data_IF_542200896901
#
_entry.id   IF_542200896901
#
_cell.length_a   1.000
_cell.length_b   1.000
_cell.length_c   1.000
_cell.angle_alpha   90.00
_cell.angle_beta   90.00
_cell.angle_gamma   90.00
#
_symmetry.space_group_name_H-M   'P 1'
#
loop_
_entity.id
_entity.type
_entity.pdbx_description
1 polymer ?
#
# COMPACT_ATOMS: atom_id res chain seq x y z
N UNK A 1 7.69 3.66 -22.31
CA UNK A 1 6.62 4.16 -21.40
C UNK A 1 6.40 2.83 -20.39
N UNK A 2 7.11 2.52 -19.31
CA UNK A 2 7.11 1.21 -18.54
C UNK A 2 5.37 1.47 -18.25
N UNK A 3 4.42 0.56 -19.02
CA UNK A 3 3.27 0.31 -18.82
C UNK A 3 2.90 -0.27 -17.50
N UNK A 4 1.82 0.29 -16.76
CA UNK A 4 1.48 -0.19 -15.48
C UNK A 4 0.88 -1.50 -15.37
N UNK A 5 2.22 -2.53 -14.67
CA UNK A 5 1.98 -3.90 -15.33
C UNK A 5 0.79 -4.32 -14.78
N UNK A 6 -0.07 -5.10 -15.31
CA UNK A 6 -1.43 -5.74 -14.87
C UNK A 6 -1.54 -6.11 -13.33
N UNK A 7 -0.49 -6.36 -12.99
CA UNK A 7 -0.15 -6.37 -11.55
C UNK A 7 -0.12 -5.74 -10.48
N UNK A 8 0.18 -4.20 -10.98
CA UNK A 8 0.23 -3.23 -10.10
C UNK A 8 -1.11 -2.75 -9.78
N UNK A 9 -1.69 -2.80 -11.22
CA UNK A 9 -3.47 -2.47 -10.74
C UNK A 9 -4.24 -3.03 -10.08
N UNK A 10 -3.84 -4.64 -10.48
CA UNK A 10 -4.58 -5.92 -9.18
C UNK A 10 -4.05 -5.47 -8.01
N UNK A 11 -2.73 -5.21 -7.47
CA UNK A 11 -2.36 -4.73 -5.92
C UNK A 11 -3.20 -3.55 -5.78
N UNK A 12 -2.91 -2.32 -6.91
CA UNK A 12 -3.96 -1.37 -5.82
C UNK A 12 -5.27 -1.66 -5.78
N UNK A 13 -5.87 -2.15 -6.37
CA UNK A 13 -7.54 -3.13 -6.35
C UNK A 13 -8.17 -3.57 -5.05
N UNK A 14 -6.86 -4.56 -4.56
CA UNK A 14 -6.66 -5.38 -3.59
C UNK A 14 -6.48 -4.38 -2.45
N UNK A 15 -5.71 -3.56 -2.33
CA UNK A 15 -5.34 -2.44 -1.41
C UNK A 15 -6.85 -2.07 -0.65
N UNK A 16 -7.28 -1.24 -2.01
CA UNK A 16 -8.31 -0.31 -2.02
C UNK A 16 -10.02 -1.10 -1.16
N UNK A 17 -9.95 -2.55 -1.99
CA UNK A 17 -10.50 -3.63 -1.29
C UNK A 17 -10.48 -3.53 -0.08
N UNK A 18 -9.06 -3.72 1.14
CA UNK A 18 -8.37 -4.22 1.87
C UNK A 18 -9.01 -2.86 2.86
N UNK A 19 -9.00 -2.03 2.70
CA UNK A 19 -9.46 -1.05 3.28
C UNK A 19 -11.09 -0.47 3.26
N UNK A 20 -11.64 -0.97 2.12
CA UNK A 20 -13.56 -0.74 2.07
C UNK A 20 -13.64 -1.94 3.47
N UNK A 21 -12.97 -3.08 3.12
CA UNK A 21 -13.52 -3.97 3.67
C UNK A 21 -13.13 -4.01 5.71
N UNK A 22 -11.77 -3.64 5.71
CA UNK A 22 -11.23 -3.11 7.57
C UNK A 22 -12.49 -1.66 7.82
N UNK A 23 -12.72 -1.17 6.88
CA UNK A 23 -13.82 0.22 7.67
C UNK A 23 -15.22 -0.38 7.88
N UNK A 24 -15.49 -1.40 7.04
CA UNK A 24 -17.01 -1.63 6.64
C UNK A 24 -17.59 -2.59 7.89
N UNK A 25 -16.30 -3.42 8.16
CA UNK A 25 -16.41 -4.71 9.24
C UNK A 25 -16.28 -3.76 10.70
N UNK A 26 -15.20 -2.52 10.94
CA UNK A 26 -15.62 -2.00 12.36
C UNK A 26 -16.92 -0.88 12.07
N UNK A 27 -17.97 -1.20 11.07
CA UNK A 27 -18.95 -0.49 11.21
C UNK A 27 -19.91 -1.17 11.40
N UNK A 28 -19.86 -2.89 11.09
CA UNK A 28 -20.72 -3.70 11.17
C UNK A 28 -20.20 -4.92 11.87
N UNK A 29 -20.16 -4.86 13.14
CA UNK A 29 -19.66 -5.82 13.38
C UNK A 29 -20.19 -7.64 13.33
N UNK A 30 -21.65 -7.64 13.06
CA UNK A 30 -21.96 -8.95 12.79
C UNK A 30 -21.56 -9.27 11.30
N UNK A 31 -20.73 -8.36 10.59
CA UNK A 31 -20.46 -9.01 9.09
C UNK A 31 -18.72 -9.20 9.22
N UNK A 32 -17.95 -9.10 10.54
CA UNK A 32 -16.75 -9.22 10.52
C UNK A 32 -16.16 -10.44 10.20
N UNK A 33 -16.85 -11.61 10.42
CA UNK A 33 -15.93 -12.62 9.92
C UNK A 33 -16.28 -12.93 8.27
N UNK A 34 -17.13 -12.47 7.56
CA UNK A 34 -16.99 -12.58 6.58
C UNK A 34 -16.62 -11.81 5.62
N UNK A 35 -16.59 -10.26 5.83
CA UNK A 35 -14.97 -9.28 5.48
C UNK A 35 -13.46 -9.69 5.68
N UNK A 36 -13.70 -10.45 7.08
CA UNK A 36 -12.27 -11.18 6.99
C UNK A 36 -11.65 -12.06 6.04
N UNK A 37 -12.77 -13.03 5.81
CA UNK A 37 -13.01 -13.88 4.57
C UNK A 37 -12.61 -13.51 3.47
N UNK A 38 -13.11 -12.55 3.07
CA UNK A 38 -13.30 -12.00 1.64
C UNK A 38 -11.88 -11.34 1.78
N UNK A 39 -11.16 -10.86 2.46
CA UNK A 39 -9.96 -9.63 2.89
C UNK A 39 -8.73 -11.43 2.26
N UNK A 40 -8.92 -12.64 3.18
CA UNK A 40 -8.30 -13.63 3.10
C UNK A 40 -7.87 -14.03 1.40
N UNK A 41 -9.19 -14.52 0.68
CA UNK A 41 -9.72 -14.19 -0.55
C UNK A 41 -8.44 -13.71 -1.61
N UNK A 42 -8.69 -12.30 -1.17
CA UNK A 42 -8.09 -11.25 -2.07
C UNK A 42 -6.59 -11.40 -1.96
N UNK A 43 -6.27 -11.70 -0.75
CA UNK A 43 -4.72 -11.76 -0.84
C UNK A 43 -3.71 -12.69 -1.60
N UNK A 44 -4.95 -14.37 -1.45
CA UNK A 44 -4.45 -15.10 -2.11
C UNK A 44 -4.42 -14.96 -3.62
N UNK A 45 -5.47 -13.74 -4.23
CA UNK A 45 -5.41 -13.56 -5.75
C UNK A 45 -3.88 -12.72 -5.96
N UNK A 46 -3.90 -11.74 -4.65
CA UNK A 46 -3.14 -10.84 -4.83
C UNK A 46 -1.84 -11.84 -4.90
N UNK A 47 -1.38 -12.94 -4.05
CA UNK A 47 -0.02 -14.05 -4.24
C UNK A 47 0.04 -14.53 -5.36
N UNK A 48 -1.59 -15.10 -6.50
CA UNK A 48 -0.93 -16.07 -7.87
C UNK A 48 -0.82 -14.35 -8.15
N UNK A 49 -0.48 -13.55 -8.50
CA UNK A 49 -0.42 -12.40 -9.75
C UNK A 49 0.96 -11.98 -9.06
N UNK A 50 1.63 -11.80 -7.95
CA UNK A 50 2.84 -11.59 -7.54
C UNK A 50 3.01 -11.81 -6.45
N UNK A 51 4.17 -12.53 -6.16
CA UNK A 51 4.64 -13.14 -4.72
C UNK A 51 4.74 -12.48 -3.45
N UNK A 52 4.59 -11.52 -3.35
CA UNK A 52 4.99 -10.17 -2.62
C UNK A 52 3.89 -10.12 -1.08
N UNK A 53 2.79 -10.67 -1.22
CA UNK A 53 1.46 -10.69 -1.06
C UNK A 53 1.44 -11.05 0.64
N UNK A 54 2.14 -11.65 0.92
CA UNK A 54 2.31 -12.49 2.64
C UNK A 54 2.70 -10.95 3.63
N UNK A 55 3.59 -10.23 3.16
CA UNK A 55 3.91 -9.33 3.79
C UNK A 55 2.85 -8.44 4.05
N UNK A 56 1.86 -8.28 2.83
CA UNK A 56 0.86 -7.26 2.80
C UNK A 56 -0.16 -7.63 4.15
N UNK A 57 -0.17 -8.89 4.23
CA UNK A 57 -0.92 -9.60 5.58
C UNK A 57 -0.93 -8.84 7.21
N UNK A 58 0.24 -8.56 7.76
CA UNK A 58 0.76 -7.61 8.91
C UNK A 58 0.32 -6.25 8.37
N UNK A 59 0.15 -5.78 7.74
CA UNK A 59 -0.16 -3.80 7.59
C UNK A 59 -1.91 -4.32 7.57
N UNK A 60 -2.69 -4.75 7.08
CA UNK A 60 -3.95 -5.18 6.90
C UNK A 60 -4.33 -5.28 8.44
N UNK A 61 -3.92 -6.84 8.86
CA UNK A 61 -4.57 -7.20 10.41
C UNK A 61 -4.27 -5.94 11.18
N UNK A 62 -3.50 -5.07 11.59
CA UNK A 62 -3.38 -4.22 12.04
C UNK A 62 -4.45 -3.17 12.09
N UNK A 63 -4.79 -2.72 10.82
CA UNK A 63 -5.77 -2.16 10.42
C UNK A 63 -7.14 -2.62 10.80
N UNK A 64 -7.70 -3.88 10.36
CA UNK A 64 -8.60 -4.45 10.90
C UNK A 64 -8.62 -4.15 12.79
N UNK A 65 -7.69 -4.48 13.46
CA UNK A 65 -7.65 -4.65 14.96
C UNK A 65 -7.83 -2.86 15.33
N UNK A 66 -7.21 -2.14 14.75
CA UNK A 66 -7.58 -0.44 14.76
C UNK A 66 -8.59 -0.03 14.30
N UNK A 67 -9.51 -1.03 13.25
CA UNK A 67 -10.99 -0.30 13.40
C UNK A 67 -11.97 -1.31 14.24
N UNK A 68 -11.67 -1.84 14.78
CA UNK A 68 -12.40 -2.64 15.39
C UNK A 68 -12.64 -4.10 15.54
N UNK A 69 -12.28 -4.83 15.08
CA UNK A 69 -12.10 -6.44 15.11
C UNK A 69 -10.62 -6.90 16.12
N UNK A 70 -10.84 -7.37 16.90
CA UNK A 70 -10.74 -7.97 18.01
C UNK A 70 -10.46 -9.73 17.96
N UNK A 71 -11.19 -10.18 17.68
CA UNK A 71 -11.84 -11.85 17.93
C UNK A 71 -10.10 -12.19 16.36
N UNK A 72 -9.60 -13.21 17.18
CA UNK A 72 -8.45 -13.74 16.63
C UNK A 72 -9.07 -14.84 15.79
N UNK A 73 -10.09 -15.33 16.24
CA UNK A 73 -10.94 -16.34 15.08
C UNK A 73 -10.99 -15.59 13.85
N UNK A 74 -11.12 -14.29 13.62
CA UNK A 74 -11.34 -14.17 12.31
C UNK A 74 -9.95 -13.28 11.81
N UNK A 75 -9.44 -13.54 11.79
CA UNK A 75 -7.59 -13.49 11.26
C UNK A 75 -7.29 -14.66 11.01
N UNK A 76 -7.48 -15.85 11.37
CA UNK A 76 -7.22 -17.71 11.74
C UNK A 76 -8.08 -17.64 10.37
N UNK A 77 -9.69 -17.23 10.09
CA UNK A 77 -10.44 -17.56 8.87
C UNK A 77 -10.07 -16.50 7.56
N UNK A 78 -9.08 -15.38 8.07
CA UNK A 78 -8.81 -15.02 6.32
C UNK A 78 -7.49 -15.85 6.59
N UNK A 79 -6.57 -16.00 7.11
CA UNK A 79 -5.24 -17.06 6.74
C UNK A 79 -6.10 -18.42 5.75
N UNK A 80 -6.68 -19.29 6.55
CA UNK A 80 -7.55 -20.16 6.09
C UNK A 80 -8.01 -19.74 4.59
N UNK A 81 -8.66 -18.96 4.67
CA UNK A 81 -8.69 -18.73 2.84
C UNK A 81 -7.66 -18.09 2.40
N UNK A 82 -6.96 -16.95 2.68
CA UNK A 82 -5.89 -16.78 2.10
C UNK A 82 -5.16 -18.32 1.30
N UNK A 83 -4.59 -19.56 2.15
CA UNK A 83 -3.87 -20.61 2.11
C UNK A 83 -4.84 -21.46 0.99
N UNK A 84 -6.74 -21.21 1.39
CA UNK A 84 -6.96 -21.88 0.16
C UNK A 84 -7.09 -22.07 -1.18
N UNK A 85 -7.24 -20.64 -1.66
CA UNK A 85 -6.71 -19.43 -3.16
C UNK A 85 -5.55 -20.19 -2.87
N UNK A 86 -4.33 -20.03 -2.26
CA UNK A 86 -2.97 -20.16 -2.71
C UNK A 86 -2.99 -21.79 -2.96
N UNK A 87 -3.82 -23.02 -2.30
CA UNK A 87 -3.05 -24.35 -2.84
C UNK A 87 -4.19 -24.45 -4.20
N UNK A 88 -5.01 -24.08 -4.18
CA UNK A 88 -6.32 -24.14 -5.11
C UNK A 88 -5.60 -23.42 -6.84
N UNK A 89 -4.64 -22.50 -6.80
CA UNK A 89 -3.86 -22.03 -8.13
C UNK A 89 -2.63 -23.18 -7.96
N UNK A 90 -2.02 -23.28 -6.75
CA UNK A 90 -0.62 -24.31 -7.01
C UNK A 90 -1.28 -25.91 -7.55
N UNK A 91 -2.86 -26.25 -6.89
CA UNK A 91 -3.41 -27.30 -7.78
C UNK A 91 -3.48 -27.11 -9.51
N UNK A 92 -3.99 -25.76 -10.02
CA UNK A 92 -4.31 -25.44 -11.30
C UNK A 92 -2.88 -25.51 -11.76
N UNK A 93 -1.93 -25.39 -11.11
CA UNK A 93 -0.33 -24.69 -11.95
C UNK A 93 -0.08 -26.07 -12.05
N UNK A 94 0.32 -27.31 -11.03
CA UNK A 94 0.19 -28.36 -11.27
C UNK A 94 -0.29 -29.40 -12.37
N UNK A 95 -1.53 -29.06 -12.78
CA UNK A 95 -2.42 -29.76 -13.79
C UNK A 95 -1.84 -28.91 -14.83
N UNK A 96 -1.34 -28.10 -15.38
CA UNK A 96 -0.31 -27.31 -16.05
C UNK A 96 0.71 -27.41 -16.00
N UNK A 97 0.93 -28.16 -15.83
CA UNK A 97 2.71 -28.60 -15.54
C UNK A 97 3.80 -27.30 -15.78
N UNK A 98 3.20 -26.11 -15.11
CA UNK A 98 3.73 -25.19 -15.01
C UNK A 98 4.54 -25.38 -13.38
N UNK A 99 5.57 -26.38 -13.24
CA UNK A 99 6.45 -26.30 -12.54
C UNK A 99 7.66 -25.01 -11.96
N UNK A 100 7.77 -24.51 -12.96
CA UNK A 100 8.82 -23.04 -12.65
C UNK A 100 7.97 -21.91 -12.34
N UNK A 101 6.71 -22.03 -12.15
CA UNK A 101 5.87 -21.05 -11.87
C UNK A 101 5.46 -21.14 -9.92
N UNK A 102 5.82 -22.68 -9.92
CA UNK A 102 5.14 -23.09 -8.98
C UNK A 102 6.54 -22.54 -7.46
N UNK A 103 7.36 -22.18 -7.93
CA UNK A 103 8.58 -21.86 -6.81
C UNK A 103 8.54 -20.02 -6.62
N UNK A 104 7.81 -19.29 -7.96
CA UNK A 104 7.04 -18.07 -7.69
C UNK A 104 6.78 -17.84 -6.88
N UNK A 105 5.62 -18.45 -6.05
CA UNK A 105 4.62 -18.48 -5.04
C UNK A 105 4.90 -18.58 -3.68
N UNK A 106 6.44 -18.55 -2.86
CA UNK A 106 6.98 -19.25 -1.88
C UNK A 106 7.76 -17.76 -2.08
N UNK A 107 7.64 -16.71 -1.55
CA UNK A 107 8.00 -15.56 -0.48
C UNK A 107 9.69 -15.66 -0.50
N UNK A 108 10.19 -14.74 -1.69
CA UNK A 108 12.09 -14.75 -1.41
C UNK A 108 12.40 -13.16 -1.31
N UNK A 109 13.24 -13.06 0.06
CA UNK A 109 13.82 -12.14 0.36
C UNK A 109 14.88 -11.52 -0.57
N UNK A 110 14.92 -10.59 -1.18
CA UNK A 110 15.88 -9.74 -1.74
C UNK A 110 16.44 -8.76 -1.29
N UNK A 111 18.13 -8.78 -1.17
CA UNK A 111 18.79 -7.69 -0.42
C UNK A 111 19.88 -7.15 -1.25
N UNK A 112 19.53 -6.88 -2.72
CA UNK A 112 19.90 -5.88 -3.56
C UNK A 112 19.52 -4.59 -3.84
N UNK A 113 20.34 -3.41 -2.80
CA UNK A 113 19.57 -2.48 -2.55
C UNK A 113 20.27 -0.99 -3.41
N UNK A 114 21.25 -1.21 -4.67
CA UNK A 114 21.41 -0.89 -5.59
C UNK A 114 20.12 -0.24 -6.25
N UNK A 115 19.03 -1.00 -6.55
CA UNK A 115 17.85 -0.23 -6.77
C UNK A 115 17.00 1.31 -6.60
N UNK A 116 18.04 1.44 -5.32
CA UNK A 116 17.53 3.04 -4.48
C UNK A 116 18.85 4.36 -4.42
N UNK A 117 19.41 3.27 -5.33
CA UNK A 117 21.00 4.75 -6.03
C UNK A 117 20.56 5.76 -7.10
N UNK A 118 19.37 6.26 -7.10
CA UNK A 118 18.79 7.16 -7.74
C UNK A 118 18.78 8.69 -7.37
N UNK A 119 19.46 9.50 -8.10
CA UNK A 119 19.01 10.90 -7.96
C UNK A 119 17.59 11.44 -7.45
N UNK A 120 16.61 10.85 -8.08
CA UNK A 120 15.46 10.70 -8.31
C UNK A 120 14.53 10.22 -6.70
N UNK A 121 15.39 8.85 -5.97
CA UNK A 121 15.00 8.51 -5.38
C UNK A 121 15.33 9.66 -3.38
N UNK A 122 16.86 10.15 -4.26
CA UNK A 122 17.41 10.54 -2.66
C UNK A 122 16.93 12.44 -2.94
N UNK A 123 16.41 12.90 -3.58
CA UNK A 123 15.47 14.06 -3.72
C UNK A 123 13.57 14.36 -3.33
N UNK A 124 13.55 13.25 -4.14
CA UNK A 124 12.01 12.95 -3.86
C UNK A 124 11.63 12.44 -2.48
N UNK A 125 12.13 11.37 -2.04
CA UNK A 125 11.55 10.48 -0.47
C UNK A 125 11.55 11.27 0.08
N UNK A 126 12.65 12.62 0.14
CA UNK A 126 12.96 13.39 1.60
C UNK A 126 12.06 14.02 1.65
N UNK A 127 11.67 15.01 0.55
CA UNK A 127 10.16 15.73 0.36
C UNK A 127 8.92 15.63 1.05
N UNK A 128 8.96 14.29 0.06
CA UNK A 128 7.90 13.55 0.51
C UNK A 128 7.39 13.53 2.01
N UNK A 129 8.31 13.04 2.39
CA UNK A 129 8.70 12.66 4.40
C UNK A 129 8.23 13.90 5.17
N UNK A 130 8.75 14.77 4.66
CA UNK A 130 8.61 16.04 5.19
C UNK A 130 7.08 16.45 5.20
N UNK A 131 6.44 16.59 3.90
CA UNK A 131 5.71 16.78 3.59
C UNK A 131 4.40 16.07 4.36
N UNK A 132 4.51 14.65 4.71
CA UNK A 132 3.80 14.34 5.24
C UNK A 132 3.77 14.27 7.27
N UNK A 133 5.40 14.43 7.52
CA UNK A 133 5.24 14.88 9.34
C UNK A 133 4.36 16.27 8.82
N UNK A 134 4.82 17.54 8.35
CA UNK A 134 4.39 18.56 8.49
C UNK A 134 2.74 18.50 8.49
N UNK A 135 1.98 17.41 7.73
CA UNK A 135 0.45 17.27 7.84
C UNK A 135 0.30 16.45 8.89
N UNK A 136 0.79 15.56 9.80
CA UNK A 136 0.17 14.94 10.58
C UNK A 136 0.93 16.27 11.96
N UNK A 137 1.63 16.82 12.02
CA UNK A 137 1.71 18.18 12.96
C UNK A 137 0.61 18.98 12.76
N UNK A 138 -0.18 19.35 11.39
CA UNK A 138 -1.37 20.18 11.49
C UNK A 138 -3.17 19.24 11.66
N UNK A 139 -2.17 17.98 11.83
CA UNK A 139 -3.61 17.60 11.38
C UNK A 139 -4.98 17.72 12.69
N UNK A 140 -4.45 18.29 14.07
CA UNK A 140 -5.72 18.47 14.74
C UNK A 140 -6.38 20.21 14.35
N UNK A 141 -5.43 20.78 13.36
CA UNK A 141 -5.95 21.84 12.94
C UNK A 141 -6.99 22.14 11.90
N UNK A 142 -7.29 21.43 10.80
CA UNK A 142 -7.75 20.19 10.34
C UNK A 142 -9.61 20.87 10.01
N UNK A 143 -10.42 21.43 9.53
CA UNK A 143 -11.39 21.18 9.96
C UNK A 143 -12.39 20.18 8.96
N UNK A 144 -12.24 19.19 9.15
CA UNK A 144 -12.48 17.90 8.79
C UNK A 144 -14.27 17.80 8.40
N UNK A 145 -14.90 17.65 7.44
CA UNK A 145 -16.43 17.30 7.08
C UNK A 145 -16.70 16.48 8.14
N UNK A 146 -16.12 15.41 8.37
CA UNK A 146 -16.14 13.96 9.02
C UNK A 146 -14.67 13.68 10.06
N UNK A 147 -14.69 14.22 11.35
CA UNK A 147 -13.53 15.01 11.97
C UNK A 147 -12.79 13.36 12.08
N UNK A 148 -13.84 12.64 12.86
CA UNK A 148 -13.07 10.92 13.42
C UNK A 148 -12.91 10.11 12.54
N UNK A 149 -13.65 10.31 11.48
CA UNK A 149 -13.71 9.00 9.69
C UNK A 149 -12.18 9.48 9.21
N UNK A 150 -11.95 10.76 8.83
CA UNK A 150 -10.85 11.73 8.13
C UNK A 150 -9.84 11.32 8.59
N UNK A 151 -9.70 11.69 10.56
CA UNK A 151 -8.52 11.58 11.14
C UNK A 151 -7.97 10.06 11.12
N UNK A 152 -8.86 8.60 11.52
CA UNK A 152 -8.59 7.74 11.11
C UNK A 152 -8.05 7.08 10.48
N UNK A 153 -8.79 7.78 9.07
CA UNK A 153 -8.33 7.43 7.58
C UNK A 153 -6.53 7.65 7.50
N UNK A 154 -6.16 8.87 7.73
CA UNK A 154 -5.06 9.75 7.59
C UNK A 154 -4.16 8.78 8.26
N UNK A 155 -4.19 8.46 9.87
CA UNK A 155 -3.58 7.35 10.05
C UNK A 155 -3.29 6.27 9.86
N UNK A 156 -4.24 5.54 9.22
CA UNK A 156 -4.31 4.23 8.67
C UNK A 156 -3.56 4.64 7.59
N UNK A 157 -3.18 5.42 6.60
CA UNK A 157 -2.69 5.68 5.35
C UNK A 157 -1.25 5.68 5.85
N UNK A 158 -0.86 6.41 7.44
CA UNK A 158 0.50 6.29 7.45
C UNK A 158 1.42 5.37 8.11
N UNK A 159 -0.41 4.25 8.20
CA UNK A 159 0.64 3.20 8.68
C UNK A 159 0.94 2.00 7.70
N UNK A 160 0.07 2.45 6.53
CA UNK A 160 0.22 1.34 5.51
C UNK A 160 1.67 2.04 4.73
N UNK A 161 1.84 3.01 4.82
CA UNK A 161 2.76 3.92 4.36
C UNK A 161 4.04 3.45 4.98
N UNK A 162 4.31 3.14 5.98
CA UNK A 162 5.30 3.17 7.44
C UNK A 162 5.49 1.62 6.66
N UNK A 163 4.47 0.34 6.51
CA UNK A 163 4.57 -0.72 6.71
C UNK A 163 5.38 -1.11 4.81
N UNK A 164 4.36 -0.48 3.91
CA UNK A 164 4.71 -0.35 2.57
C UNK A 164 6.69 -0.38 2.51
N UNK A 165 7.02 0.73 2.97
CA UNK A 165 8.46 1.40 3.31
C UNK A 165 9.64 -0.12 4.17
N UNK A 166 8.78 -0.30 4.87
CA UNK A 166 9.42 -1.53 5.58
C UNK A 166 9.74 -3.09 5.19
N UNK A 167 8.86 -3.13 4.36
CA UNK A 167 8.45 -4.32 2.89
C UNK A 167 9.50 -4.28 2.10
N UNK A 168 9.64 -2.68 1.44
CA UNK A 168 10.84 -2.46 0.78
C UNK A 168 12.02 -2.43 0.80
N UNK A 169 12.13 -2.18 2.29
CA UNK A 169 13.61 -2.27 2.98
C UNK A 169 14.10 -3.91 3.32
N UNK A 170 13.04 -4.49 3.46
CA UNK A 170 13.36 -6.00 3.57
C UNK A 170 13.50 -6.95 2.82
N UNK A 171 12.77 -6.85 1.56
CA UNK A 171 12.84 -7.62 0.38
C UNK A 171 13.50 -6.78 -0.64
N UNK A 172 13.85 -5.07 -0.70
CA UNK A 172 14.53 -4.71 -1.93
C UNK A 172 13.97 -4.80 -2.83
N UNK A 173 12.49 -4.93 -3.17
CA UNK A 173 11.90 -4.75 -4.16
C UNK A 173 11.09 -4.14 -4.41
N UNK A 174 11.67 -3.01 -5.65
CA UNK A 174 10.70 -1.40 -5.80
C UNK A 174 9.34 -1.29 -6.23
N UNK A 175 8.58 -2.84 -6.42
CA UNK A 175 7.52 -2.92 -7.62
C UNK A 175 6.68 -2.77 -5.62
N UNK A 176 7.02 -3.08 -4.73
CA UNK A 176 6.17 -2.01 -3.53
C UNK A 176 6.12 -1.28 -3.32
N UNK A 177 7.03 -0.18 -4.10
CA UNK A 177 7.08 1.40 -4.26
C UNK A 177 5.49 1.71 -4.33
N UNK A 178 4.97 1.57 -5.51
CA UNK A 178 3.46 1.95 -5.87
C UNK A 178 2.35 1.79 -4.21
N UNK A 179 2.43 1.11 -3.21
CA UNK A 179 2.40 1.41 -2.13
C UNK A 179 2.00 2.30 -1.31
N UNK A 180 3.42 2.89 -1.10
CA UNK A 180 4.59 3.98 -0.32
C UNK A 180 3.68 5.52 -1.26
N UNK A 181 3.87 5.17 -2.63
CA UNK A 181 3.34 6.43 -3.83
C UNK A 181 1.83 6.37 -3.29
N UNK A 182 1.15 5.74 -3.49
CA UNK A 182 -0.54 5.48 -3.23
C UNK A 182 -1.05 6.17 -1.70
N UNK A 183 -0.56 5.45 -0.95
CA UNK A 183 -1.38 6.18 0.79
C UNK A 183 -0.19 7.99 0.95
N UNK A 184 0.56 7.78 0.33
CA UNK A 184 1.45 9.11 0.58
C UNK A 184 0.36 10.36 -0.15
N UNK A 185 0.32 9.78 -1.86
CA UNK A 185 -0.75 10.54 -2.56
C UNK A 185 -2.03 10.83 -1.67
N UNK A 186 -2.72 10.27 -1.07
CA UNK A 186 -3.58 9.75 -0.12
C UNK A 186 -3.46 11.13 0.90
N UNK A 187 -2.13 10.71 1.79
CA UNK A 187 -2.16 11.91 2.85
C UNK A 187 -1.85 13.35 2.43
N UNK A 188 -1.32 13.45 1.25
CA UNK A 188 -1.20 14.79 1.21
C UNK A 188 -2.14 14.89 0.28
N UNK A 189 -3.32 14.83 -0.78
CA UNK A 189 -4.56 15.37 -0.73
C UNK A 189 -5.04 15.91 0.26
N UNK A 190 -5.03 15.08 1.20
CA UNK A 190 -5.45 15.96 2.33
C UNK A 190 -4.31 17.15 2.64
N UNK A 191 -3.38 17.05 2.92
CA UNK A 191 -2.31 18.19 3.14
C UNK A 191 -2.63 19.28 2.77
N UNK A 192 -2.67 19.01 1.28
CA UNK A 192 -2.86 20.12 0.61
C UNK A 192 -4.50 20.83 0.24
N UNK A 193 -5.44 19.97 0.25
CA UNK A 193 -6.48 20.59 0.29
C UNK A 193 -7.28 21.00 1.65
N UNK A 194 -7.10 21.03 2.44
CA UNK A 194 -7.00 21.37 3.56
C UNK A 194 -5.85 22.88 4.11
N UNK A 195 -4.89 23.20 3.64
CA UNK A 195 -4.06 24.03 3.21
C UNK A 195 -4.00 24.65 2.13
N UNK A 196 -4.91 24.70 1.41
CA UNK A 196 -5.11 25.76 -0.08
C UNK A 196 -4.56 27.32 -0.09
N UNK A 197 -5.68 27.62 0.85
CA UNK A 197 -5.09 28.91 1.41
C UNK A 197 -3.78 29.63 1.73
N UNK A 198 -2.69 28.74 2.00
CA UNK A 198 -1.65 28.56 2.52
C UNK A 198 -0.83 29.05 1.67
N UNK A 199 0.24 29.70 1.25
CA UNK A 199 0.73 30.27 0.10
C UNK A 199 2.29 28.95 0.33
N UNK A 200 2.63 28.62 1.69
CA UNK A 200 3.61 28.00 1.95
C UNK A 200 3.24 26.63 1.40
N UNK A 201 2.00 26.03 1.31
CA UNK A 201 1.37 24.71 1.00
C UNK A 201 1.22 24.39 -0.35
N UNK A 202 0.53 25.45 -1.31
CA UNK A 202 0.89 26.08 -2.04
C UNK A 202 2.46 25.54 -3.34
N UNK A 203 3.31 26.80 -2.72
CA UNK A 203 4.30 26.42 -3.12
C UNK A 203 4.88 24.90 -2.94
N UNK A 204 4.73 24.28 -1.86
CA UNK A 204 5.37 22.88 -1.33
C UNK A 204 4.71 21.72 -2.55
N UNK A 205 3.55 21.85 -2.61
CA UNK A 205 3.01 21.19 -3.72
C UNK A 205 3.50 21.80 -5.28
N UNK A 206 3.48 23.06 -5.85
CA UNK A 206 4.24 23.14 -6.87
C UNK A 206 5.92 22.35 -6.84
N UNK A 207 6.36 22.88 -5.72
CA UNK A 207 7.68 22.23 -5.80
C UNK A 207 7.72 20.44 -5.68
N UNK A 208 6.55 19.79 -5.42
CA UNK A 208 6.24 18.29 -5.35
C UNK A 208 6.47 18.48 -6.96
N UNK A 209 5.40 18.48 -7.77
CA UNK A 209 5.17 18.72 -9.05
C UNK A 209 6.44 19.20 -9.80
N UNK A 210 7.07 19.99 -9.50
CA UNK A 210 8.36 20.71 -10.13
C UNK A 210 9.66 19.33 -10.18
N UNK A 211 9.80 18.85 -8.86
CA UNK A 211 10.84 17.93 -8.62
C UNK A 211 9.97 16.38 -9.38
N UNK A 212 9.48 16.14 -9.45
CA UNK A 212 7.98 14.72 -10.21
C UNK A 212 8.67 15.11 -11.81
N UNK A 213 8.40 16.20 -12.23
CA UNK A 213 8.39 16.57 -13.72
C UNK A 213 9.69 16.84 -13.69
N UNK A 214 10.99 17.21 -13.46
CA UNK A 214 12.18 16.67 -13.69
C UNK A 214 13.10 15.84 -13.30
N UNK A 215 12.46 14.71 -12.41
CA UNK A 215 12.62 13.49 -12.13
C UNK A 215 12.29 12.42 -13.51
N UNK A 216 11.30 12.42 -13.91
CA UNK A 216 10.81 12.12 -14.99
C UNK A 216 11.63 12.23 -16.68
N UNK A 217 11.82 13.62 -16.55
CA UNK A 217 12.97 13.94 -17.57
C UNK A 217 14.67 13.65 -17.56
N UNK A 218 14.81 14.32 -16.13
CA UNK A 218 15.79 13.16 -16.22
C UNK A 218 16.70 11.76 -16.16
N UNK A 219 15.40 11.19 -15.94
CA UNK A 219 15.31 9.56 -16.13
C UNK A 219 14.98 9.63 -17.62
N UNK A 220 13.98 10.40 -18.05
CA UNK A 220 13.94 9.45 -19.64
C UNK A 220 15.67 10.28 -20.36
N UNK A 221 16.10 11.33 -20.01
CA UNK A 221 17.63 11.60 -20.64
C UNK A 221 18.62 10.06 -20.23
N UNK A 222 19.12 9.82 -19.46
CA UNK A 222 19.98 8.85 -18.41
C UNK A 222 19.35 7.15 -18.93
N UNK A 223 18.38 6.93 -19.28
CA UNK A 223 18.10 5.56 -20.22
C UNK A 223 18.06 5.69 -22.05
N UNK A 224 18.29 6.46 -22.18
CA UNK A 224 18.48 7.30 -23.53
C UNK A 224 19.84 7.18 -23.95
#
# INVERSE_FOLDING_TARGET
MPALAFGDLVYGAICLSAFFLAFEAGSNPEKSSTLMMLFGILLGIAQAVSNISILLMFPFFVLFVRTGIREARNFVLSIVYFLMVVFSYLGLLFVMELSPQMESLVPSLSLDYSVFNTILVKLFVPFIILCIVVHFLGINSYQFRFPNKSKILNYTMLIQAAIAVALIILTAELNLMIYVLMSSTILLSFAFGYKKTSVFANAAFASLVSIAFMALYLYKILIL
#
